data_IF_726658346730
#
_entry.id   IF_726658346730
#
_cell.length_a   1.000
_cell.length_b   1.000
_cell.length_c   1.000
_cell.angle_alpha   90.00
_cell.angle_beta   90.00
_cell.angle_gamma   90.00
#
_symmetry.space_group_name_H-M   'P 1'
#
loop_
_entity.id
_entity.type
_entity.pdbx_description
1 polymer ?
#
# COMPACT_ATOMS: atom_id res chain seq x y z
N UNK A 1 16.67 2.74 12.54
CA UNK A 1 15.01 2.29 12.21
C UNK A 1 14.94 2.97 10.60
N UNK A 2 15.13 1.98 10.12
CA UNK A 2 14.60 1.89 8.47
C UNK A 2 13.92 3.41 7.60
N UNK A 3 14.24 3.76 7.31
CA UNK A 3 13.25 5.22 6.20
C UNK A 3 12.75 4.46 5.32
N UNK A 4 11.71 4.62 4.85
CA UNK A 4 10.44 4.51 4.00
C UNK A 4 10.77 5.39 2.94
N UNK A 5 11.29 5.51 1.99
CA UNK A 5 11.56 6.65 0.86
C UNK A 5 10.12 6.86 0.18
N UNK A 6 9.11 6.33 0.32
CA UNK A 6 7.85 6.02 -0.14
C UNK A 6 6.83 5.26 1.06
N UNK A 7 5.78 5.67 1.23
CA UNK A 7 4.86 4.85 1.97
C UNK A 7 3.58 5.67 1.37
N UNK A 8 2.54 4.63 0.79
CA UNK A 8 0.97 5.01 0.66
C UNK A 8 0.41 3.60 0.45
N UNK A 9 -1.16 4.35 0.57
CA UNK A 9 -2.01 3.32 0.31
C UNK A 9 -2.46 3.84 -1.43
N UNK A 10 -2.48 2.39 -1.95
CA UNK A 10 -3.13 2.59 -3.30
C UNK A 10 -4.60 1.77 -3.76
N UNK A 11 -5.55 2.12 -4.47
CA UNK A 11 -6.92 1.39 -5.12
C UNK A 11 -6.78 1.08 -5.88
N UNK A 12 -7.22 -0.03 -6.57
CA UNK A 12 -6.96 -0.83 -8.05
C UNK A 12 -7.70 -0.41 -8.81
N UNK A 13 -7.62 0.29 -9.60
CA UNK A 13 -8.77 0.86 -10.22
C UNK A 13 -9.09 -0.28 -11.60
N UNK A 14 -7.78 -1.25 -12.45
CA UNK A 14 -8.38 -1.72 -13.38
C UNK A 14 -7.05 -2.63 -13.40
N UNK A 15 -7.49 -3.75 -13.83
CA UNK A 15 -6.33 -5.18 -14.30
C UNK A 15 -6.21 -5.11 -15.87
N UNK A 16 -5.38 -5.62 -16.23
CA UNK A 16 -4.62 -5.70 -17.45
C UNK A 16 -5.50 -4.51 -18.53
N UNK A 17 -5.21 -2.84 -18.36
CA UNK A 17 -5.78 -1.99 -19.33
C UNK A 17 -5.21 -2.62 -21.08
N UNK A 18 -4.59 -3.07 -21.21
CA UNK A 18 -3.73 -3.91 -22.88
C UNK A 18 -4.30 -5.18 -22.80
N UNK A 19 -4.93 -6.01 -22.27
CA UNK A 19 -5.54 -6.71 -21.94
C UNK A 19 -4.87 -8.15 -21.40
N UNK A 20 -5.19 -9.76 -21.41
CA UNK A 20 -4.56 -10.34 -20.67
C UNK A 20 -3.03 -10.73 -21.82
N UNK A 21 -1.89 -10.38 -21.92
CA UNK A 21 -0.86 -11.01 -22.58
C UNK A 21 -0.10 -12.29 -21.67
N UNK A 22 -0.15 -12.01 -20.38
CA UNK A 22 0.52 -13.18 -19.81
C UNK A 22 -0.22 -14.15 -18.90
N UNK A 23 -0.11 -15.59 -18.75
CA UNK A 23 -1.18 -15.83 -17.91
C UNK A 23 -0.54 -15.58 -15.78
N UNK A 24 0.64 -15.69 -16.30
CA UNK A 24 1.16 -15.73 -15.12
C UNK A 24 1.28 -14.29 -14.50
N UNK A 25 1.03 -13.27 -14.88
CA UNK A 25 1.75 -11.78 -14.84
C UNK A 25 0.34 -11.07 -15.00
N UNK A 26 -0.03 -10.03 -14.10
CA UNK A 26 -1.22 -8.90 -14.35
C UNK A 26 -0.63 -8.23 -14.48
N UNK A 27 -0.86 -6.57 -15.30
CA UNK A 27 -0.53 -5.17 -15.30
C UNK A 27 -1.28 -4.29 -14.18
N UNK A 28 -1.37 -4.36 -13.22
CA UNK A 28 -2.39 -3.12 -12.29
C UNK A 28 -2.38 -1.91 -12.52
N UNK A 29 -3.44 -1.16 -12.68
CA UNK A 29 -3.57 0.02 -12.14
C UNK A 29 -3.86 0.65 -11.05
N UNK A 30 -3.04 1.47 -10.63
CA UNK A 30 -3.64 2.01 -8.87
C UNK A 30 -3.03 3.13 -8.88
N UNK A 31 -4.39 3.80 -7.83
CA UNK A 31 -4.26 5.40 -7.75
C UNK A 31 -4.48 5.04 -6.24
N UNK A 32 -3.73 6.52 -5.82
CA UNK A 32 -3.67 6.58 -4.58
C UNK A 32 -4.42 7.83 -4.07
N UNK A 33 -4.61 7.19 -2.47
CA UNK A 33 -5.60 7.72 -2.21
C UNK A 33 -5.72 9.45 -1.29
N UNK A 34 -4.09 9.53 -1.22
CA UNK A 34 -3.69 10.24 -0.13
C UNK A 34 -2.68 11.71 -1.08
N UNK A 35 -2.36 11.17 -2.07
CA UNK A 35 -0.92 12.06 -3.03
C UNK A 35 -1.46 12.48 -4.12
N UNK A 36 -2.76 11.44 -5.31
CA UNK A 36 -2.94 11.86 -6.07
C UNK A 36 -2.02 11.39 -7.09
N UNK A 37 -1.19 10.07 -6.63
CA UNK A 37 -0.31 9.57 -7.73
C UNK A 37 -0.80 8.45 -8.49
N UNK A 38 -0.48 7.95 -9.19
CA UNK A 38 -0.60 7.20 -10.41
C UNK A 38 0.14 5.61 -10.67
N UNK A 39 0.04 4.45 -10.53
CA UNK A 39 1.02 3.46 -10.65
C UNK A 39 0.27 2.82 -11.48
N UNK A 40 1.19 1.93 -12.62
CA UNK A 40 1.46 1.01 -12.81
C UNK A 40 2.52 -0.32 -12.43
N UNK A 41 1.91 -1.44 -12.12
CA UNK A 41 3.01 -2.36 -11.45
C UNK A 41 2.42 -3.75 -12.09
N UNK A 42 3.37 -4.46 -12.44
CA UNK A 42 3.13 -5.63 -12.95
C UNK A 42 3.75 -6.92 -11.91
N UNK A 43 2.53 -7.43 -11.41
CA UNK A 43 2.64 -8.39 -10.40
C UNK A 43 2.04 -9.97 -10.90
N UNK A 44 3.09 -11.07 -10.08
CA UNK A 44 2.97 -12.58 -10.54
C UNK A 44 1.57 -12.70 -9.73
N UNK A 45 0.62 -12.95 -10.53
CA UNK A 45 -0.78 -13.30 -10.43
C UNK A 45 -0.80 -14.55 -9.41
N UNK A 46 0.05 -15.72 -9.63
CA UNK A 46 -0.04 -16.90 -9.30
C UNK A 46 0.55 -16.72 -7.92
N UNK A 47 1.40 -15.97 -7.47
CA UNK A 47 2.10 -15.67 -6.03
C UNK A 47 0.91 -14.77 -5.10
N UNK A 48 0.58 -13.55 -5.64
CA UNK A 48 -0.43 -12.76 -4.82
C UNK A 48 -1.54 -12.22 -6.20
N UNK A 49 -2.64 -12.83 -5.83
CA UNK A 49 -3.89 -12.64 -6.55
C UNK A 49 -4.45 -11.04 -6.02
N UNK A 50 -4.39 -10.09 -7.15
CA UNK A 50 -5.11 -8.88 -6.71
C UNK A 50 -6.44 -8.90 -7.79
N UNK A 51 -7.23 -8.61 -7.13
CA UNK A 51 -9.08 -7.94 -7.22
C UNK A 51 -8.74 -6.36 -8.05
N UNK A 52 -9.56 -6.19 -8.69
CA UNK A 52 -10.54 -4.44 -9.18
C UNK A 52 -11.20 -4.07 -7.88
N UNK A 53 -10.80 -3.03 -7.31
CA UNK A 53 -11.35 -2.11 -6.27
C UNK A 53 -10.70 -2.44 -4.98
N UNK A 54 -9.82 -3.89 -4.87
CA UNK A 54 -8.96 -3.99 -3.80
C UNK A 54 -8.22 -2.70 -3.45
N UNK A 55 -7.72 -2.17 -1.81
CA UNK A 55 -6.71 -1.65 -1.63
C UNK A 55 -5.76 -2.06 -0.96
N UNK A 56 -4.33 -2.02 -1.87
CA UNK A 56 -3.13 -2.30 -0.52
C UNK A 56 -2.38 -1.19 -0.02
N UNK A 57 -1.57 -1.62 0.79
CA UNK A 57 -0.24 -0.52 1.14
C UNK A 57 0.84 -0.96 0.26
N UNK A 58 1.42 -0.04 -0.02
CA UNK A 58 2.50 -0.26 -0.59
C UNK A 58 4.03 0.56 0.18
N UNK A 59 5.21 0.23 -0.13
CA UNK A 59 6.10 0.50 0.90
C UNK A 59 7.41 0.76 -0.39
N UNK A 60 8.40 1.52 -0.66
CA UNK A 60 9.49 1.62 -0.90
C UNK A 60 10.83 1.97 0.00
N UNK A 61 12.04 1.30 -0.11
CA UNK A 61 13.01 1.25 0.54
C UNK A 61 14.11 0.86 -0.26
N UNK A 62 14.90 1.14 0.53
CA UNK A 62 16.64 1.56 -0.23
C UNK A 62 17.01 0.32 0.39
N UNK A 63 16.57 0.09 1.71
CA UNK A 63 17.35 -1.52 2.11
C UNK A 63 16.26 -1.86 3.58
N UNK A 64 16.25 -3.27 3.28
CA UNK A 64 15.39 -4.25 3.78
C UNK A 64 15.93 -4.53 5.48
N UNK A 65 16.69 -3.91 5.99
CA UNK A 65 17.78 -4.20 7.25
C UNK A 65 16.51 -3.08 8.43
N UNK A 66 16.24 -3.56 9.11
CA UNK A 66 15.80 -2.23 10.01
C UNK A 66 17.05 -1.59 10.78
N UNK A 67 18.19 -2.09 11.05
CA UNK A 67 19.10 -0.64 11.26
C UNK A 67 19.05 0.23 9.64
N UNK A 68 18.74 0.16 9.12
CA UNK A 68 19.06 1.53 8.18
C UNK A 68 20.70 1.36 7.14
N UNK A 69 21.23 -0.04 7.55
CA UNK A 69 22.93 -0.46 7.05
C UNK A 69 22.16 -0.44 5.56
N UNK A 70 23.16 -0.05 4.51
CA UNK A 70 22.86 -0.37 2.94
C UNK A 70 23.36 -1.93 2.87
N UNK A 71 22.01 -2.21 1.62
CA UNK A 71 21.92 -3.60 1.36
C UNK A 71 23.70 -4.64 0.78
N UNK A 72 24.11 -5.47 1.26
CA UNK A 72 25.17 -6.03 0.89
C UNK A 72 25.06 -6.93 -0.09
N UNK A 73 23.78 -6.46 -0.51
CA UNK A 73 23.36 -7.83 -1.93
C UNK A 73 23.58 -9.18 -1.92
N UNK A 74 23.93 -9.51 -0.94
CA UNK A 74 23.65 -11.00 -0.42
C UNK A 74 22.44 -11.49 0.43
N UNK A 75 21.82 -12.16 0.30
CA UNK A 75 20.97 -12.74 0.93
C UNK A 75 21.12 -13.27 2.14
N UNK A 76 21.38 -13.66 3.14
CA UNK A 76 21.50 -14.34 4.32
C UNK A 76 20.58 -14.62 5.56
N UNK A 77 19.87 -16.01 4.38
CA UNK A 77 18.77 -16.29 5.61
C UNK A 77 19.27 -17.07 7.14
N UNK A 78 19.29 -16.12 7.89
CA UNK A 78 18.79 -16.79 9.31
C UNK A 78 19.50 -16.45 10.49
N UNK A 79 19.07 -15.20 10.58
CA UNK A 79 19.51 -14.56 12.19
C UNK A 79 18.75 -13.02 12.18
N UNK A 80 18.42 -12.27 11.76
CA UNK A 80 17.72 -10.87 11.73
C UNK A 80 16.41 -10.70 10.93
N UNK A 81 15.62 -10.11 12.14
CA UNK A 81 14.23 -9.28 11.68
C UNK A 81 14.57 -8.44 10.41
N UNK A 82 13.92 -9.23 9.35
CA UNK A 82 14.15 -7.57 8.52
C UNK A 82 12.50 -7.17 8.30
N UNK A 83 12.72 -6.26 7.41
CA UNK A 83 11.40 -5.51 7.25
C UNK A 83 10.22 -6.15 5.57
N UNK A 84 10.92 -6.96 6.09
CA UNK A 84 10.58 -8.18 4.30
C UNK A 84 9.43 -8.78 5.73
N UNK A 85 9.15 -9.22 6.77
CA UNK A 85 8.55 -10.06 7.57
C UNK A 85 7.31 -9.81 8.21
N UNK A 86 6.87 -7.73 7.46
CA UNK A 86 5.66 -7.26 7.88
C UNK A 86 4.89 -7.40 6.52
N UNK A 87 5.14 -7.55 5.74
CA UNK A 87 4.74 -7.52 4.34
C UNK A 87 4.37 -8.57 3.76
N UNK A 88 3.68 -8.95 2.85
CA UNK A 88 3.26 -10.12 2.14
C UNK A 88 3.86 -10.54 0.80
N UNK A 89 4.19 -9.01 0.17
CA UNK A 89 4.51 -9.11 -1.18
C UNK A 89 6.23 -8.58 -1.26
N UNK A 90 6.94 -9.00 -1.39
CA UNK A 90 8.43 -8.65 -2.07
C UNK A 90 9.28 -8.51 -3.27
N UNK A 91 9.46 -7.46 -3.98
CA UNK A 91 9.86 -7.12 -4.71
C UNK A 91 11.54 -6.93 -4.49
N UNK A 92 12.90 -7.10 -5.36
CA UNK A 92 13.62 -5.98 -5.52
C UNK A 92 14.33 -6.19 -6.88
N UNK A 93 14.46 -4.66 -6.56
CA UNK A 93 14.93 -4.29 -8.08
C UNK A 93 15.65 -3.04 -8.21
N UNK A 94 15.50 -2.08 -9.35
CA UNK A 94 16.35 -0.89 -9.95
C UNK A 94 15.80 -0.07 -10.19
N UNK A 95 15.62 1.37 -9.86
CA UNK A 95 15.58 2.30 -10.65
C UNK A 95 16.28 2.79 -12.12
N UNK A 96 15.76 2.70 -12.98
CA UNK A 96 16.80 2.74 -14.28
C UNK A 96 15.74 4.05 -14.84
N UNK A 97 14.78 4.66 -14.66
CA UNK A 97 14.48 5.80 -15.61
C UNK A 97 13.77 6.92 -14.56
N UNK A 98 14.06 8.24 -14.69
CA UNK A 98 13.96 9.28 -14.04
C UNK A 98 13.09 10.49 -14.89
N UNK A 99 11.81 10.56 -15.27
CA UNK A 99 11.61 11.87 -16.15
C UNK A 99 11.00 13.03 -15.15
N UNK A 100 11.54 13.86 -15.48
CA UNK A 100 10.64 15.19 -15.06
C UNK A 100 9.41 16.05 -16.14
N UNK A 101 8.54 15.83 -16.13
CA UNK A 101 7.52 16.48 -16.60
C UNK A 101 7.94 17.51 -17.23
N UNK A 102 8.28 18.22 -18.10
CA UNK A 102 8.24 19.39 -18.65
C UNK A 102 7.49 20.45 -18.60
N UNK A 103 7.33 21.66 -17.33
CA UNK A 103 6.53 22.30 -16.89
C UNK A 103 6.57 22.99 -15.37
N UNK A 104 5.75 24.10 -14.93
CA UNK A 104 5.51 24.57 -13.54
C UNK A 104 4.74 23.59 -12.98
N UNK A 105 3.97 22.90 -13.68
CA UNK A 105 3.04 21.72 -13.01
C UNK A 105 2.89 20.41 -13.59
N UNK A 106 4.72 20.02 -13.78
CA UNK A 106 4.47 18.59 -14.65
C UNK A 106 4.88 17.67 -13.73
N UNK A 107 4.04 16.51 -13.97
CA UNK A 107 3.78 15.48 -12.72
C UNK A 107 5.37 14.52 -13.40
N UNK A 108 6.16 14.49 -12.28
CA UNK A 108 7.36 13.63 -12.66
C UNK A 108 6.56 12.06 -12.78
N UNK A 109 7.90 11.36 -13.31
CA UNK A 109 7.73 9.96 -13.68
C UNK A 109 8.99 8.97 -13.02
N UNK A 110 8.99 8.31 -12.48
CA UNK A 110 10.05 7.09 -12.37
C UNK A 110 9.27 5.66 -12.83
N UNK A 111 10.51 5.15 -13.00
CA UNK A 111 10.50 3.51 -13.73
C UNK A 111 11.65 2.78 -12.58
N UNK A 112 11.11 1.56 -12.53
CA UNK A 112 11.65 0.55 -11.70
C UNK A 112 11.58 -0.58 -12.39
N UNK A 113 12.77 -1.77 -11.99
CA UNK A 113 13.02 -2.83 -12.38
C UNK A 113 12.74 -3.68 -11.78
N UNK A 114 11.83 -4.74 -11.59
CA UNK A 114 11.97 -5.98 -10.83
C UNK A 114 12.34 -7.19 -11.16
N UNK A 115 13.39 -7.58 -12.26
CA UNK A 115 14.24 -8.86 -12.63
C UNK A 115 13.47 -9.32 -13.97
N UNK A 116 12.48 -8.12 -14.51
CA UNK A 116 11.61 -8.01 -15.95
C UNK A 116 9.98 -7.28 -15.41
N UNK A 117 9.77 -7.46 -14.02
CA UNK A 117 8.33 -6.77 -13.68
C UNK A 117 8.74 -5.21 -13.82
N UNK A 118 7.76 -4.90 -14.42
CA UNK A 118 7.93 -3.38 -14.79
C UNK A 118 7.17 -2.74 -13.68
N UNK A 119 7.63 -1.22 -13.12
CA UNK A 119 6.76 -0.70 -11.86
C UNK A 119 6.87 1.14 -13.17
N UNK A 120 5.80 1.98 -13.10
CA UNK A 120 5.68 2.86 -13.63
C UNK A 120 5.23 3.92 -12.19
N UNK A 121 5.52 4.69 -11.66
CA UNK A 121 4.51 5.99 -10.74
C UNK A 121 5.03 7.36 -11.26
N UNK A 122 3.57 7.90 -11.02
CA UNK A 122 3.74 9.07 -11.88
C UNK A 122 3.11 10.27 -10.59
N UNK A 123 3.57 11.37 -10.69
CA UNK A 123 3.02 12.18 -9.16
C UNK A 123 3.32 13.20 -9.20
N UNK A 124 3.54 13.91 -8.02
CA UNK A 124 4.28 15.15 -7.83
C UNK A 124 6.18 15.29 -7.79
N UNK A 125 6.34 16.25 -8.03
CA UNK A 125 8.25 16.30 -8.18
C UNK A 125 8.70 16.05 -7.14
N UNK A 126 8.21 16.83 -6.05
CA UNK A 126 8.35 16.72 -4.46
C UNK A 126 8.95 15.42 -4.10
N UNK A 127 8.22 14.21 -4.34
CA UNK A 127 8.04 13.00 -3.67
C UNK A 127 9.65 12.10 -4.09
N UNK A 128 9.76 12.69 -5.35
CA UNK A 128 11.22 11.89 -6.53
C UNK A 128 12.09 12.10 -6.18
N UNK A 129 12.38 13.72 -5.41
CA UNK A 129 13.53 14.18 -5.60
C UNK A 129 14.78 13.17 -4.60
N UNK A 130 13.91 11.91 -3.69
CA UNK A 130 14.59 11.41 -2.90
C UNK A 130 15.03 10.31 -3.81
N UNK A 131 15.20 10.37 -4.99
CA UNK A 131 15.19 8.96 -5.76
C UNK A 131 16.35 9.23 -7.10
N UNK A 132 17.29 8.29 -6.95
CA UNK A 132 18.62 8.75 -7.53
C UNK A 132 18.53 7.06 -8.85
N UNK A 133 19.03 7.33 -9.77
CA UNK A 133 19.08 6.41 -11.38
C UNK A 133 20.21 5.11 -10.49
N UNK A 134 20.19 4.03 -11.08
CA UNK A 134 20.71 2.79 -10.37
C UNK A 134 20.60 2.37 -8.95
N UNK A 135 19.89 3.43 -8.40
CA UNK A 135 19.39 2.90 -6.74
C UNK A 135 18.82 1.34 -6.58
N UNK A 136 19.71 0.87 -5.55
CA UNK A 136 18.57 -0.71 -5.54
C UNK A 136 17.26 -0.25 -4.89
N UNK A 137 15.87 -0.93 -5.13
CA UNK A 137 14.51 -0.82 -4.52
C UNK A 137 14.34 -2.18 -4.35
N UNK A 138 13.60 -1.81 -3.15
CA UNK A 138 12.57 -2.93 -2.48
C UNK A 138 11.62 -2.30 -2.42
N UNK A 139 10.66 -2.96 -3.12
CA UNK A 139 9.29 -3.15 -3.27
C UNK A 139 8.68 -3.70 -2.16
N UNK A 140 7.77 -3.54 -1.51
CA UNK A 140 7.07 -4.32 -0.23
C UNK A 140 5.78 -4.01 -0.11
N UNK A 141 4.74 -4.40 -0.60
CA UNK A 141 3.45 -4.70 -0.53
C UNK A 141 2.52 -5.32 0.59
N UNK A 142 1.65 -5.11 1.44
CA UNK A 142 0.39 -5.75 1.83
C UNK A 142 -1.03 -5.13 1.52
N UNK A 143 -1.74 -5.99 1.68
CA UNK A 143 -3.26 -5.88 1.08
C UNK A 143 -3.46 -5.16 2.84
N UNK A 144 -4.56 -4.25 2.32
CA UNK A 144 -5.71 -3.64 3.19
C UNK A 144 -6.73 -4.23 2.93
N UNK A 145 -6.78 -5.04 4.03
CA UNK A 145 -8.28 -5.85 4.57
C UNK A 145 -8.79 -4.96 5.26
N UNK A 146 -10.12 -3.85 4.61
CA UNK A 146 -10.96 -3.25 4.62
C UNK A 146 -12.24 -4.26 5.08
N UNK A 147 -11.62 -4.89 6.72
CA UNK A 147 -12.79 -5.54 7.21
C UNK A 147 -14.21 -4.83 7.79
N UNK A 148 -13.82 -3.70 7.27
CA UNK A 148 -15.59 -2.63 7.04
C UNK A 148 -16.66 -2.52 6.23
N UNK A 149 -16.91 -3.36 6.04
CA UNK A 149 -18.46 -3.78 5.54
C UNK A 149 -19.21 -4.82 6.00
N UNK A 150 -19.06 -5.93 6.22
CA UNK A 150 -19.71 -6.80 6.65
C UNK A 150 -20.20 -6.61 8.55
N UNK A 151 -19.33 -6.12 9.33
CA UNK A 151 -19.97 -6.25 10.94
C UNK A 151 -21.09 -5.04 10.32
N UNK A 152 -21.43 -4.46 10.20
CA UNK A 152 -22.54 -3.12 10.31
C UNK A 152 -23.68 -3.94 9.89
N UNK A 153 -23.68 -4.83 8.98
CA UNK A 153 -24.99 -5.86 8.57
C UNK A 153 -25.16 -6.77 9.34
N UNK A 154 -23.78 -6.73 9.89
CA UNK A 154 -24.33 -8.41 10.81
C UNK A 154 -24.74 -7.51 12.64
N UNK A 155 -24.21 -6.42 13.10
CA UNK A 155 -24.94 -6.17 13.40
C UNK A 155 -26.71 -5.08 13.61
N UNK A 156 -26.72 -5.03 12.24
CA UNK A 156 -27.77 -4.62 12.26
C UNK A 156 -28.88 -5.53 12.07
N UNK A 157 -28.83 -6.60 11.90
CA UNK A 157 -29.35 -8.30 11.44
C UNK A 157 -29.91 -9.10 13.13
N UNK A 158 -28.48 -8.30 13.90
CA UNK A 158 -29.00 -8.76 15.32
C UNK A 158 -29.67 -7.63 16.08
N UNK A 159 -29.44 -6.30 16.07
CA UNK A 159 -30.48 -5.42 16.56
C UNK A 159 -31.51 -5.47 16.43
N UNK A 160 -32.25 -5.76 15.33
CA UNK A 160 -33.38 -5.98 14.20
C UNK A 160 -34.72 -6.52 15.11
N UNK A 161 -34.08 -7.52 16.06
CA UNK A 161 -35.09 -8.28 16.22
C UNK A 161 -35.48 -8.47 17.67
N UNK A 162 -34.47 -7.30 18.71
CA UNK A 162 -34.56 -7.64 19.97
C UNK A 162 -35.95 -6.55 20.36
N UNK A 163 -36.48 -5.23 19.82
CA UNK A 163 -37.77 -4.66 20.13
C UNK A 163 -38.64 -4.79 20.45
N UNK A 164 -39.32 -6.01 20.75
CA UNK A 164 -40.71 -5.35 21.12
C UNK A 164 -41.04 -7.10 22.25
N UNK A 165 -40.96 -6.33 22.95
CA UNK A 165 -41.63 -6.87 24.60
C UNK A 165 -41.17 -6.16 25.69
N UNK A 166 -41.79 -5.12 26.71
CA UNK A 166 -41.91 -4.55 27.60
C UNK A 166 -41.11 -4.49 28.73
N UNK A 167 -40.73 -2.85 29.26
CA UNK A 167 -40.54 -2.91 30.55
C UNK A 167 -38.65 -2.91 30.67
N UNK A 168 -38.45 -1.38 30.40
CA UNK A 168 -38.05 -0.87 31.98
C UNK A 168 -37.04 0.49 31.62
N UNK A 169 -37.69 1.30 31.77
CA UNK A 169 -37.24 2.95 31.04
C UNK A 169 -36.05 3.14 32.51
N UNK A 170 -34.59 3.10 31.98
CA UNK A 170 -33.62 4.50 32.84
C UNK A 170 -32.39 3.81 32.24
N UNK A 171 -31.80 3.04 31.25
CA UNK A 171 -30.52 2.70 31.19
C UNK A 171 -30.51 3.82 29.92
N UNK A 172 -31.07 4.54 29.28
CA UNK A 172 -30.82 4.95 27.85
C UNK A 172 -30.16 6.52 27.58
N UNK A 173 -29.62 6.75 28.24
CA UNK A 173 -28.70 7.96 28.79
C UNK A 173 -27.01 8.21 28.63
N UNK A 174 -27.21 6.89 28.76
CA UNK A 174 -25.22 7.01 28.83
C UNK A 174 -24.22 6.38 27.48
N UNK A 175 -24.89 6.23 26.46
CA UNK A 175 -23.88 5.99 25.48
C UNK A 175 -24.04 7.41 24.34
N UNK A 176 -23.95 8.25 24.50
CA UNK A 176 -24.08 9.44 23.98
C UNK A 176 -22.40 10.57 24.21
N UNK A 177 -21.67 10.71 23.13
CA UNK A 177 -20.07 11.47 22.90
C UNK A 177 -19.19 10.71 23.27
N UNK A 178 -17.90 10.08 22.70
CA UNK A 178 -16.61 11.18 22.66
C UNK A 178 -16.18 10.49 21.75
N UNK A 179 -14.97 11.38 20.53
CA UNK A 179 -14.58 10.08 20.09
C UNK A 179 -13.25 9.94 20.04
N UNK A 180 -12.71 8.68 19.88
CA UNK A 180 -11.32 8.95 19.71
C UNK A 180 -10.16 8.98 18.39
N UNK A 181 -10.43 9.76 18.24
CA UNK A 181 -8.87 10.34 17.04
C UNK A 181 -8.38 11.34 18.15
N UNK A 182 -7.66 11.18 18.69
CA UNK A 182 -6.49 12.28 19.63
C UNK A 182 -5.10 11.57 20.01
N UNK A 183 -4.47 12.03 19.03
CA UNK A 183 -2.81 12.07 18.98
C UNK A 183 -2.33 12.59 19.97
N UNK A 184 -1.23 11.93 20.24
CA UNK A 184 -0.26 13.38 21.06
C UNK A 184 0.22 13.03 22.13
N UNK A 185 1.20 12.60 22.74
CA UNK A 185 2.21 13.34 23.77
C UNK A 185 2.23 14.08 24.89
N UNK A 186 2.19 13.20 25.95
CA UNK A 186 3.40 14.40 27.00
C UNK A 186 4.08 13.44 28.05
N UNK A 187 4.97 13.35 27.84
CA UNK A 187 6.33 14.29 28.60
C UNK A 187 6.14 15.23 27.70
#
# INVERSE_FOLDING_TARGET
MAEFLFEDIFKIDRLNPDGKKFDKVTRIEAKSEKFDMFMHLDVGTDVYPMNEGEKFSMALSSTLNEDGTPDTGYYTPGNRKTLADNYEYVMQGKLYRIAEGSGHHGKAEIDASFGGLLMMLKGDPSYFKKYELDQRLFLLIRKVDLKVAHFTKFFFSLCGKALSEHEDCTLLTIIKMSPAFVEVSIL
#
